data_IF_053145088480
#
_entry.id   IF_053145088480
#
_cell.length_a   1.000
_cell.length_b   1.000
_cell.length_c   1.000
_cell.angle_alpha   90.00
_cell.angle_beta   90.00
_cell.angle_gamma   90.00
#
_symmetry.space_group_name_H-M   'P 1'
#
loop_
_entity.id
_entity.type
_entity.pdbx_description
1 polymer ?
#
# COMPACT_ATOMS: atom_id res chain seq x y z
N UNK A 1 12.88 25.42 17.37
CA UNK A 1 12.79 24.01 18.59
C UNK A 1 11.03 23.79 17.97
N UNK A 2 11.00 21.99 17.84
CA UNK A 2 10.05 20.74 17.67
C UNK A 2 9.27 20.51 19.01
N UNK A 3 7.83 20.55 18.74
CA UNK A 3 6.73 19.92 19.88
C UNK A 3 6.89 18.33 19.68
N UNK A 4 7.24 17.56 20.66
CA UNK A 4 6.75 16.30 20.35
C UNK A 4 6.47 15.31 21.58
N UNK A 5 5.94 14.16 20.85
CA UNK A 5 4.39 13.47 21.96
C UNK A 5 5.94 12.58 22.63
N UNK A 6 5.96 12.13 23.60
CA UNK A 6 6.43 10.61 24.23
C UNK A 6 5.56 9.66 24.84
N UNK A 7 5.43 8.74 23.66
CA UNK A 7 4.93 7.24 23.81
C UNK A 7 5.52 6.65 24.85
N UNK A 8 6.74 7.09 25.62
CA UNK A 8 7.04 6.19 26.62
C UNK A 8 6.38 5.40 27.94
N UNK A 9 6.34 4.17 28.82
CA UNK A 9 5.55 4.15 29.28
C UNK A 9 5.16 4.83 30.77
N UNK A 10 6.54 5.47 31.26
CA UNK A 10 6.69 6.10 32.38
C UNK A 10 5.90 7.72 31.74
N UNK A 11 5.90 7.87 30.41
CA UNK A 11 5.53 9.15 30.11
C UNK A 11 4.75 9.12 29.04
N UNK A 12 3.75 8.95 28.94
CA UNK A 12 2.45 8.13 27.56
C UNK A 12 1.59 9.74 27.53
N UNK A 13 1.60 9.83 25.77
CA UNK A 13 1.31 10.88 24.91
C UNK A 13 1.51 12.50 25.48
N UNK A 14 2.44 12.71 26.90
CA UNK A 14 3.49 13.89 27.11
C UNK A 14 3.64 14.76 26.44
N UNK A 15 3.28 15.91 25.58
CA UNK A 15 4.43 16.47 24.87
C UNK A 15 5.61 17.14 25.55
N UNK A 16 6.60 17.25 24.79
CA UNK A 16 8.03 17.99 25.01
C UNK A 16 8.28 18.56 24.03
N UNK A 17 9.28 19.84 24.30
CA UNK A 17 10.03 20.73 23.30
C UNK A 17 11.00 19.78 23.01
N UNK A 18 11.80 20.18 22.04
CA UNK A 18 13.16 19.45 22.02
C UNK A 18 13.91 20.11 20.85
N UNK A 19 15.33 19.86 20.28
CA UNK A 19 15.74 20.59 19.19
C UNK A 19 15.14 20.16 18.24
N UNK A 20 15.24 20.74 17.16
CA UNK A 20 15.24 20.48 16.15
C UNK A 20 15.85 19.31 15.07
N UNK A 21 17.22 18.83 16.00
CA UNK A 21 18.07 18.04 15.54
C UNK A 21 17.81 16.98 17.12
N UNK A 22 17.04 17.25 17.25
CA UNK A 22 16.54 16.00 18.51
C UNK A 22 16.57 14.27 17.95
N UNK A 23 17.96 13.71 18.13
CA UNK A 23 17.99 12.15 17.94
C UNK A 23 19.27 12.13 16.53
N UNK A 24 19.63 13.24 15.86
CA UNK A 24 21.05 13.14 15.17
C UNK A 24 22.45 12.78 16.03
N UNK A 25 23.39 13.02 14.77
CA UNK A 25 24.41 12.76 15.82
C UNK A 25 25.09 14.47 16.72
N UNK A 26 24.60 15.47 16.18
CA UNK A 26 24.68 16.51 16.90
C UNK A 26 23.10 16.93 17.64
N UNK A 27 23.65 16.11 18.10
CA UNK A 27 22.73 16.63 20.10
C UNK A 27 22.76 17.79 20.49
N UNK A 28 21.94 18.71 20.48
CA UNK A 28 21.81 19.53 21.60
C UNK A 28 20.71 19.16 22.74
N UNK A 29 21.05 19.11 24.36
CA UNK A 29 20.45 18.91 25.23
C UNK A 29 19.11 19.76 25.86
N UNK A 30 18.36 20.19 24.66
CA UNK A 30 17.53 20.98 24.85
C UNK A 30 15.99 19.52 25.38
N UNK A 31 15.61 19.40 26.38
CA UNK A 31 14.52 18.94 26.70
C UNK A 31 13.49 19.57 27.58
N UNK A 32 12.10 19.75 27.37
CA UNK A 32 11.27 19.85 28.65
C UNK A 32 10.12 19.34 28.20
N UNK A 33 9.33 18.99 29.55
CA UNK A 33 7.74 18.56 29.14
C UNK A 33 6.77 19.99 29.00
N UNK A 34 5.76 19.88 28.33
CA UNK A 34 5.59 21.43 28.51
C UNK A 34 3.92 20.66 28.90
N UNK A 35 3.80 19.84 29.01
CA UNK A 35 2.21 19.00 29.75
C UNK A 35 2.68 18.39 31.41
N UNK A 36 1.24 19.19 31.50
CA UNK A 36 1.15 18.30 32.85
C UNK A 36 1.33 16.98 32.74
N UNK A 37 2.17 16.42 33.84
CA UNK A 37 2.18 14.58 33.96
C UNK A 37 0.65 13.84 34.29
N UNK A 38 -0.03 12.78 33.79
CA UNK A 38 -0.74 11.97 34.11
C UNK A 38 -1.43 12.10 36.02
N UNK A 39 -2.32 12.39 36.13
CA UNK A 39 -2.04 12.39 37.53
C UNK A 39 -2.20 10.99 38.52
N UNK A 40 -1.81 9.74 37.88
CA UNK A 40 -1.64 8.69 38.25
C UNK A 40 -1.27 7.15 37.55
N UNK A 41 -0.81 6.34 38.01
CA UNK A 41 -0.40 5.24 37.38
C UNK A 41 -1.26 4.50 36.61
N UNK A 42 -2.43 4.87 36.59
CA UNK A 42 -3.64 4.24 36.36
C UNK A 42 -3.58 4.58 34.98
N UNK A 43 -4.00 6.15 35.04
CA UNK A 43 -4.09 6.20 33.60
C UNK A 43 -3.01 6.63 32.86
N UNK A 44 -1.62 6.25 33.31
CA UNK A 44 -0.55 6.29 32.15
C UNK A 44 -0.34 4.52 31.63
N UNK A 45 -1.14 3.61 32.62
CA UNK A 45 -1.00 2.23 32.15
C UNK A 45 -2.20 2.02 30.95
N UNK A 46 -3.41 2.86 31.09
CA UNK A 46 -4.58 3.12 30.36
C UNK A 46 -3.93 3.93 29.14
N UNK A 47 -3.04 4.66 29.17
CA UNK A 47 -3.09 5.50 27.64
C UNK A 47 -1.94 4.66 26.79
N UNK A 48 -1.23 4.15 27.56
CA UNK A 48 -0.29 3.58 27.46
C UNK A 48 -0.47 2.05 26.22
N UNK A 49 -1.27 1.77 26.91
CA UNK A 49 -2.39 0.29 25.96
C UNK A 49 -3.05 0.85 25.17
N UNK A 50 -3.64 1.61 25.19
CA UNK A 50 -4.25 2.56 24.09
C UNK A 50 -3.28 2.58 22.92
N UNK A 51 -2.23 2.96 23.35
CA UNK A 51 -1.09 3.45 22.29
C UNK A 51 -0.69 2.29 21.28
N UNK A 52 -0.63 1.11 22.40
CA UNK A 52 -0.29 -0.23 21.90
C UNK A 52 -1.35 -1.01 20.93
N UNK A 53 -2.53 -0.69 21.50
CA UNK A 53 -3.28 -1.63 20.58
C UNK A 53 -3.56 -0.62 19.68
N UNK A 54 -4.03 0.51 19.40
CA UNK A 54 -3.70 1.45 18.15
C UNK A 54 -2.72 1.25 16.90
N UNK A 55 -1.45 1.15 17.57
CA UNK A 55 -0.19 0.72 16.91
C UNK A 55 -0.04 -0.67 16.15
N UNK A 56 -1.05 -1.71 17.27
CA UNK A 56 -1.03 -3.35 16.65
C UNK A 56 -2.39 -3.25 15.69
N UNK A 57 -3.33 -2.92 15.76
CA UNK A 57 -4.18 -3.14 14.72
C UNK A 57 -4.29 -2.26 13.51
N UNK A 58 -2.88 -0.39 13.27
CA UNK A 58 -2.85 -0.16 12.34
C UNK A 58 -1.83 -0.88 11.39
N UNK A 59 -0.93 -1.60 12.58
CA UNK A 59 -0.52 -2.53 11.48
C UNK A 59 -1.09 -3.39 10.58
N UNK A 60 -1.65 -4.38 11.75
CA UNK A 60 -3.10 -5.71 11.14
C UNK A 60 -3.42 -5.60 10.50
N UNK A 61 -4.00 -4.13 10.17
CA UNK A 61 -5.06 -3.43 9.08
C UNK A 61 -4.04 -3.53 7.71
N UNK A 62 -3.16 -2.61 7.68
CA UNK A 62 -1.83 -2.25 6.50
C UNK A 62 -1.50 -3.76 6.01
N UNK A 63 -1.47 -4.63 6.89
CA UNK A 63 -1.18 -5.94 6.17
C UNK A 63 -2.28 -6.72 5.73
N UNK A 64 -3.13 -6.78 5.76
CA UNK A 64 -4.21 -7.23 5.27
C UNK A 64 -4.87 -6.39 4.12
N UNK A 65 -4.56 -5.10 4.32
CA UNK A 65 -5.06 -4.11 2.54
C UNK A 65 -4.01 -4.52 1.67
N UNK A 66 -2.66 -4.46 2.69
CA UNK A 66 -1.68 -5.20 0.94
C UNK A 66 -1.82 -6.64 0.65
N UNK A 67 -2.13 -7.32 1.47
CA UNK A 67 -2.62 -8.74 0.71
C UNK A 67 -3.75 -9.03 0.37
N UNK A 68 -4.83 -7.97 0.08
CA UNK A 68 -6.28 -7.77 -0.52
C UNK A 68 -5.41 -6.81 -1.89
N UNK A 69 -4.62 -6.32 -1.80
CA UNK A 69 -4.76 -5.37 -3.34
C UNK A 69 -3.64 -6.33 -4.06
N UNK A 70 -2.75 -7.15 -3.45
CA UNK A 70 -1.89 -8.28 -3.42
C UNK A 70 -2.74 -9.24 -4.66
N UNK A 71 -3.80 -9.64 -4.12
CA UNK A 71 -4.65 -10.59 -4.77
C UNK A 71 -5.80 -10.16 -5.59
N UNK A 72 -5.90 -8.98 -5.50
CA UNK A 72 -6.58 -8.35 -6.54
C UNK A 72 -5.59 -7.82 -7.93
N UNK A 73 -4.41 -7.56 -7.51
CA UNK A 73 -3.28 -7.63 -8.55
C UNK A 73 -3.46 -8.71 -9.13
N UNK A 74 -3.54 -9.61 -9.03
CA UNK A 74 -3.27 -11.59 -9.11
C UNK A 74 -4.45 -11.92 -9.87
N UNK A 75 -5.75 -11.80 -9.78
CA UNK A 75 -6.76 -11.37 -10.58
C UNK A 75 -6.47 -11.23 -11.48
N UNK A 76 -6.11 -9.70 -11.64
CA UNK A 76 -6.19 -8.74 -12.82
C UNK A 76 -5.17 -9.21 -13.69
N UNK A 77 -4.13 -9.68 -13.48
CA UNK A 77 -3.08 -10.15 -14.24
C UNK A 77 -3.42 -11.39 -15.15
N UNK A 78 -4.40 -12.51 -14.29
CA UNK A 78 -4.88 -13.69 -14.61
C UNK A 78 -5.95 -13.34 -15.45
N UNK A 79 -6.88 -12.13 -15.41
CA UNK A 79 -7.74 -11.97 -16.42
C UNK A 79 -7.29 -11.47 -17.73
N UNK A 80 -6.01 -10.48 -17.34
CA UNK A 80 -5.10 -10.11 -18.70
C UNK A 80 -4.79 -11.08 -19.52
N UNK A 81 -4.20 -12.36 -18.51
CA UNK A 81 -3.45 -13.25 -19.18
C UNK A 81 -4.77 -13.92 -20.52
N UNK A 82 -5.47 -14.28 -19.91
CA UNK A 82 -6.71 -15.34 -21.27
C UNK A 82 -7.44 -14.18 -22.08
N UNK A 83 -7.11 -12.49 -21.69
CA UNK A 83 -7.79 -11.65 -22.84
C UNK A 83 -6.90 -11.63 -23.94
N UNK A 84 -5.79 -11.38 -23.50
CA UNK A 84 -4.48 -11.65 -24.26
C UNK A 84 -4.51 -13.10 -24.85
N UNK A 85 -4.70 -13.93 -24.50
CA UNK A 85 -4.42 -15.05 -25.25
C UNK A 85 -6.30 -15.18 -26.40
N UNK A 86 -7.17 -14.94 -26.02
CA UNK A 86 -8.23 -15.17 -27.08
C UNK A 86 -7.87 -14.17 -27.85
N UNK A 87 -6.97 -13.31 -27.81
CA UNK A 87 -6.94 -12.01 -28.95
C UNK A 87 -6.22 -12.93 -29.90
N UNK A 88 -4.94 -13.08 -29.54
CA UNK A 88 -4.13 -14.31 -30.98
C UNK A 88 -5.09 -15.39 -30.83
N UNK A 89 -6.16 -15.80 -31.02
CA UNK A 89 -6.53 -16.89 -31.45
C UNK A 89 -6.97 -16.04 -32.62
N UNK A 90 -7.89 -15.03 -31.50
CA UNK A 90 -8.69 -14.12 -32.79
C UNK A 90 -8.25 -13.50 -34.43
N UNK A 91 -6.79 -12.96 -34.03
CA UNK A 91 -5.55 -12.55 -34.83
C UNK A 91 -5.49 -13.85 -35.97
N UNK A 92 -5.50 -14.71 -35.34
CA UNK A 92 -5.30 -15.92 -36.13
C UNK A 92 -6.15 -16.23 -37.28
N UNK A 93 -7.41 -16.48 -36.51
CA UNK A 93 -8.31 -16.83 -37.10
C UNK A 93 -9.19 -15.53 -38.19
N UNK A 94 -9.09 -14.40 -37.66
CA UNK A 94 -9.15 -13.60 -38.87
C UNK A 94 -8.13 -13.12 -39.64
N UNK A 95 -6.75 -13.12 -39.74
CA UNK A 95 -5.77 -13.88 -40.90
C UNK A 95 -6.17 -15.04 -41.83
N UNK A 96 -6.23 -16.22 -41.34
CA UNK A 96 -7.20 -17.15 -41.80
C UNK A 96 -8.12 -16.69 -42.90
N UNK A 97 -9.33 -16.57 -42.50
CA UNK A 97 -10.35 -15.90 -43.01
C UNK A 97 -9.86 -14.99 -44.20
N UNK A 98 -8.70 -13.91 -44.11
CA UNK A 98 -8.61 -12.79 -45.13
C UNK A 98 -7.84 -13.71 -46.15
N UNK A 99 -7.13 -14.86 -45.62
CA UNK A 99 -6.29 -15.10 -47.24
C UNK A 99 -7.72 -16.33 -47.87
N UNK A 100 -8.20 -16.73 -47.04
CA UNK A 100 -9.43 -17.52 -47.95
C UNK A 100 -10.05 -16.79 -48.64
N UNK A 101 -10.39 -15.57 -48.25
CA UNK A 101 -11.27 -14.40 -49.03
C UNK A 101 -10.63 -14.26 -50.35
N UNK A 102 -9.51 -13.98 -50.17
CA UNK A 102 -7.98 -13.43 -50.84
C UNK A 102 -7.91 -14.62 -52.25
N UNK A 103 -7.74 -15.89 -51.74
CA UNK A 103 -7.47 -17.01 -52.64
C UNK A 103 -9.06 -17.26 -53.01
N UNK A 104 -10.36 -16.81 -53.03
CA UNK A 104 -11.76 -17.18 -53.65
C UNK A 104 -12.05 -16.11 -54.58
N UNK A 105 -11.10 -15.08 -54.64
CA UNK A 105 -11.10 -13.90 -55.90
C UNK A 105 -10.16 -14.19 -56.97
N UNK A 106 -9.08 -14.49 -56.41
CA UNK A 106 -8.33 -14.87 -57.54
C UNK A 106 -8.97 -16.10 -58.07
N UNK A 107 -9.42 -16.93 -57.25
CA UNK A 107 -9.51 -18.18 -58.00
C UNK A 107 -11.04 -18.00 -59.57
N UNK A 108 -12.27 -16.44 -58.61
CA UNK A 108 -13.04 -16.35 -59.30
C UNK A 108 -12.40 -15.46 -60.47
N UNK A 109 -11.66 -14.84 -60.45
CA UNK A 109 -10.73 -14.15 -61.57
C UNK A 109 -10.32 -14.55 -63.23
N UNK A 110 -9.58 -16.17 -62.26
CA UNK A 110 -9.20 -16.96 -63.42
C UNK A 110 -10.36 -17.76 -64.15
N UNK A 111 -11.24 -18.33 -63.42
CA UNK A 111 -12.24 -18.96 -63.95
C UNK A 111 -13.37 -18.69 -64.88
N UNK A 112 -13.83 -16.90 -64.85
CA UNK A 112 -13.72 -16.11 -65.67
C UNK A 112 -13.09 -15.73 -67.14
#
# INVERSE_FOLDING_TARGET
MNVRTSWTKANPRRRFLSCPNYGSVQRCNMFHFIDDELPNQYYKDLVYQLHLQGTRNGNENHISEHEDTQNELLKIMEDLSIKKSKLKVYDRVVMCLVVIVFCLVIVAAFVA
#
